data_IF_665463157314
#
_entry.id   IF_665463157314
#
_cell.length_a   1.000
_cell.length_b   1.000
_cell.length_c   1.000
_cell.angle_alpha   90.00
_cell.angle_beta   90.00
_cell.angle_gamma   90.00
#
_symmetry.space_group_name_H-M   'P 1'
#
loop_
_entity.id
_entity.type
_entity.pdbx_description
1 polymer ?
#
# COMPACT_ATOMS: atom_id res chain seq x y z
N UNK A 1 3.80 -12.56 4.16
CA UNK A 1 4.11 -10.92 4.93
C UNK A 1 5.34 -10.48 5.11
N UNK A 2 6.59 -9.79 5.04
CA UNK A 2 7.22 -9.23 5.59
C UNK A 2 7.19 -8.67 6.81
N UNK A 3 8.13 -9.43 8.32
CA UNK A 3 7.41 -9.08 9.37
C UNK A 3 7.70 -7.52 9.22
N UNK A 4 6.98 -6.79 9.89
CA UNK A 4 6.72 -5.54 10.04
C UNK A 4 6.28 -5.08 11.32
N UNK A 5 7.22 -4.74 12.33
CA UNK A 5 6.80 -4.08 13.72
C UNK A 5 6.78 -2.31 13.37
N UNK A 6 6.26 -2.35 14.05
CA UNK A 6 6.27 -0.54 13.94
C UNK A 6 5.94 -0.10 15.20
N UNK A 7 6.83 1.37 15.16
CA UNK A 7 6.81 2.02 16.22
C UNK A 7 5.79 3.47 16.31
N UNK A 8 3.95 3.39 16.91
CA UNK A 8 3.42 4.79 16.53
C UNK A 8 4.11 5.71 17.97
N UNK A 9 4.25 6.88 17.53
CA UNK A 9 4.19 8.09 18.72
C UNK A 9 5.30 7.64 19.72
N UNK A 10 6.36 7.08 19.22
CA UNK A 10 7.32 6.41 20.11
C UNK A 10 6.47 5.42 21.26
N UNK A 11 5.57 5.11 21.29
CA UNK A 11 4.97 4.24 22.56
C UNK A 11 4.42 3.56 22.50
N UNK A 12 3.09 2.95 21.15
CA UNK A 12 2.53 2.18 21.18
C UNK A 12 3.62 1.15 19.95
N UNK A 13 3.79 -0.08 20.38
CA UNK A 13 4.41 -1.19 18.96
C UNK A 13 3.35 -1.68 18.56
N UNK A 14 2.70 -1.43 17.38
CA UNK A 14 1.92 -2.44 16.12
C UNK A 14 3.02 -3.29 15.51
N UNK A 15 2.97 -4.71 15.64
CA UNK A 15 2.96 -5.72 14.95
C UNK A 15 1.96 -6.42 13.95
N UNK A 16 1.92 -5.95 12.80
CA UNK A 16 1.29 -5.98 11.47
C UNK A 16 1.07 -7.82 11.86
N UNK A 17 2.22 -8.61 11.86
CA UNK A 17 1.63 -10.19 11.77
C UNK A 17 0.74 -10.88 12.83
N UNK A 18 1.33 -10.28 14.01
CA UNK A 18 0.55 -10.60 15.04
C UNK A 18 -1.04 -10.17 15.38
N UNK A 19 -1.15 -8.70 14.12
CA UNK A 19 -2.16 -7.85 14.42
C UNK A 19 -2.34 -7.66 15.75
N UNK A 20 -1.46 -6.82 16.66
CA UNK A 20 -1.46 -6.48 17.98
C UNK A 20 -1.36 -5.07 17.92
N UNK A 21 -1.73 -4.22 18.80
CA UNK A 21 -0.99 -2.91 19.09
C UNK A 21 -0.30 -3.35 21.05
N UNK A 22 0.80 -2.36 21.31
CA UNK A 22 1.14 -3.26 22.81
C UNK A 22 1.38 -1.75 23.39
N UNK A 23 1.81 -1.47 24.40
CA UNK A 23 1.76 0.04 25.36
C UNK A 23 1.84 -0.78 26.52
N UNK A 24 3.29 -0.97 27.20
CA UNK A 24 3.92 -1.33 28.22
C UNK A 24 3.72 -2.52 28.47
N UNK A 25 2.44 -3.11 29.34
CA UNK A 25 1.89 -4.56 29.72
C UNK A 25 0.89 -4.77 28.83
N UNK A 26 -0.10 -3.53 28.57
CA UNK A 26 -0.89 -3.47 27.94
C UNK A 26 -1.06 -4.39 26.08
N UNK A 27 -1.71 -5.33 25.89
CA UNK A 27 -1.76 -5.78 24.72
C UNK A 27 -3.27 -6.07 24.15
N UNK A 28 -3.35 -5.09 23.13
CA UNK A 28 -4.91 -5.47 22.30
C UNK A 28 -4.44 -6.10 21.00
N UNK A 29 -5.89 -7.20 20.55
CA UNK A 29 -5.80 -8.02 19.25
C UNK A 29 -6.15 -6.70 18.01
N UNK A 30 -6.22 -6.65 17.47
CA UNK A 30 -6.84 -5.84 16.44
C UNK A 30 -7.16 -6.22 15.04
N UNK A 31 -8.30 -6.41 14.00
CA UNK A 31 -8.68 -7.17 13.19
C UNK A 31 -7.82 -6.50 12.12
N UNK A 32 -7.91 -7.74 11.00
CA UNK A 32 -6.81 -7.59 9.61
C UNK A 32 -7.04 -6.33 8.94
N UNK A 33 -8.54 -5.68 8.75
CA UNK A 33 -8.58 -4.22 8.20
C UNK A 33 -8.05 -3.34 8.95
N UNK A 34 -8.00 -3.68 10.45
CA UNK A 34 -7.17 -2.41 11.03
C UNK A 34 -5.62 -2.57 10.86
N UNK A 35 -5.43 -3.71 10.69
CA UNK A 35 -3.96 -4.14 10.25
C UNK A 35 -3.37 -3.33 8.90
N UNK A 36 -4.17 -3.27 7.85
CA UNK A 36 -4.14 -2.66 6.78
C UNK A 36 -3.97 -1.64 6.65
N UNK A 37 -4.85 -1.03 7.33
CA UNK A 37 -5.14 0.26 7.83
C UNK A 37 -4.42 1.03 8.03
N UNK A 38 -3.17 0.65 9.17
CA UNK A 38 -2.42 1.29 9.13
C UNK A 38 -1.03 1.14 8.62
N UNK A 39 -1.07 -0.42 8.08
CA UNK A 39 0.01 -0.26 7.14
C UNK A 39 0.00 0.79 5.41
N UNK A 40 -1.43 1.53 5.51
CA UNK A 40 -2.32 2.41 4.86
C UNK A 40 -1.39 3.73 5.11
N UNK A 41 -1.29 3.50 6.32
CA UNK A 41 -0.92 5.14 7.00
C UNK A 41 1.05 4.86 6.13
N UNK A 42 1.24 3.63 7.01
CA UNK A 42 3.08 3.82 7.10
C UNK A 42 2.96 3.81 5.62
N UNK A 43 2.29 3.37 4.53
CA UNK A 43 2.90 3.67 3.13
C UNK A 43 2.21 4.88 2.55
N UNK A 44 1.68 6.09 3.59
CA UNK A 44 1.57 7.47 2.95
C UNK A 44 0.22 7.71 2.40
N UNK A 45 -0.59 6.66 2.17
CA UNK A 45 -2.25 6.79 1.59
C UNK A 45 -2.96 7.18 2.65
N UNK A 46 -3.84 7.97 1.99
CA UNK A 46 -4.97 8.78 2.91
C UNK A 46 -6.00 9.58 2.19
N UNK A 47 -5.72 8.90 0.92
CA UNK A 47 -7.54 9.03 0.10
C UNK A 47 -8.12 7.81 0.27
N UNK A 48 -9.80 7.88 0.63
CA UNK A 48 -10.43 7.04 0.53
C UNK A 48 -10.18 5.76 -0.25
N UNK A 49 -10.30 6.40 -1.50
CA UNK A 49 -10.02 5.43 -2.84
C UNK A 49 -8.93 4.51 -2.75
N UNK A 50 -8.13 5.01 -2.09
CA UNK A 50 -6.61 4.24 -1.94
C UNK A 50 -6.49 3.07 -0.45
N UNK A 51 -7.08 3.66 0.29
CA UNK A 51 -7.37 3.00 1.61
C UNK A 51 -8.56 2.00 1.59
N UNK A 52 -9.09 2.17 0.77
CA UNK A 52 -10.53 1.19 0.48
C UNK A 52 -10.05 0.02 -0.59
N UNK A 53 -9.21 0.44 -1.42
CA UNK A 53 -8.64 -0.35 -2.52
C UNK A 53 -7.19 -1.67 -1.73
N UNK A 54 -6.53 -0.82 -0.77
CA UNK A 54 -5.81 -1.45 0.07
C UNK A 54 -5.86 -2.45 0.86
N UNK A 55 -7.16 -1.85 1.87
CA UNK A 55 -8.05 -2.63 2.54
C UNK A 55 -8.66 -4.33 2.82
N UNK A 56 -9.60 -3.85 1.10
CA UNK A 56 -9.97 -5.01 0.61
C UNK A 56 -9.71 -5.09 -0.50
N UNK A 57 -8.57 -5.18 -0.95
CA UNK A 57 -8.10 -5.77 -2.55
C UNK A 57 -8.27 -6.84 -2.43
N UNK A 58 -8.20 -7.76 -1.79
CA UNK A 58 -8.70 -9.21 -1.63
C UNK A 58 -9.48 -9.68 -1.24
N UNK A 59 -10.92 -8.90 -1.13
CA UNK A 59 -12.18 -9.53 -0.63
C UNK A 59 -13.42 -9.78 -1.59
N UNK A 60 -13.12 -9.30 -2.80
CA UNK A 60 -13.97 -10.05 -3.76
C UNK A 60 -15.22 -9.41 -3.94
N UNK A 61 -15.03 -8.32 -3.02
CA UNK A 61 -16.54 -7.75 -2.97
C UNK A 61 -16.92 -6.29 -2.77
N UNK A 62 -17.73 -5.86 -2.88
CA UNK A 62 -18.05 -3.81 -2.92
C UNK A 62 -17.95 -3.22 -1.41
N UNK A 63 -17.32 -2.03 -1.39
CA UNK A 63 -17.43 -2.15 0.16
C UNK A 63 -18.22 -0.96 0.14
N UNK A 64 -19.34 -0.93 0.95
CA UNK A 64 -19.71 0.04 1.16
C UNK A 64 -19.54 1.54 1.93
N UNK A 65 -19.79 2.79 1.85
CA UNK A 65 -19.10 3.72 2.24
C UNK A 65 -19.18 3.59 3.76
N UNK A 66 -20.34 3.15 4.70
CA UNK A 66 -20.70 3.26 5.64
C UNK A 66 -19.91 2.03 6.45
N UNK A 67 -19.00 1.21 5.53
CA UNK A 67 -17.81 0.02 6.15
C UNK A 67 -16.81 0.67 6.53
N UNK A 68 -16.26 1.57 5.20
CA UNK A 68 -15.11 2.30 5.46
C UNK A 68 -15.00 3.42 6.62
N UNK A 69 -16.22 3.65 7.00
CA UNK A 69 -16.47 4.62 8.44
C UNK A 69 -16.33 3.99 9.25
N UNK A 70 -17.05 2.83 9.52
CA UNK A 70 -16.82 1.85 10.49
C UNK A 70 -15.78 1.70 11.14
N UNK A 71 -14.50 1.20 10.02
CA UNK A 71 -13.54 0.80 10.05
C UNK A 71 -12.69 1.88 11.06
N UNK A 72 -13.10 3.44 10.57
CA UNK A 72 -12.39 4.25 10.74
C UNK A 72 -12.63 3.94 12.57
N UNK A 73 -14.06 4.34 12.64
CA UNK A 73 -14.52 4.47 14.01
C UNK A 73 -13.66 3.38 15.43
N UNK A 74 -13.72 2.27 14.73
CA UNK A 74 -13.37 1.18 15.36
C UNK A 74 -11.96 1.26 15.46
N UNK A 75 -11.11 1.73 15.23
CA UNK A 75 -9.91 2.16 14.97
C UNK A 75 -9.38 3.47 15.93
N UNK A 76 -10.17 4.34 16.41
CA UNK A 76 -10.52 5.24 17.10
C UNK A 76 -10.16 4.58 18.53
N UNK A 77 -11.30 3.38 18.32
CA UNK A 77 -11.75 3.13 19.65
C UNK A 77 -10.43 2.38 20.49
N UNK A 78 -10.13 1.55 19.61
CA UNK A 78 -8.65 0.77 19.59
C UNK A 78 -7.23 1.73 19.90
N UNK A 79 -7.26 2.61 19.66
CA UNK A 79 -6.31 4.01 19.86
C UNK A 79 -6.60 4.24 21.53
N UNK A 80 -7.66 4.75 21.71
CA UNK A 80 -8.10 5.13 22.97
C UNK A 80 -7.84 4.30 24.08
N UNK A 81 -8.48 2.60 23.69
CA UNK A 81 -7.72 1.83 24.88
C UNK A 81 -6.70 1.41 25.02
N UNK A 82 -5.70 1.77 24.11
CA UNK A 82 -4.19 1.46 24.36
C UNK A 82 -3.05 2.75 24.73
N UNK A 83 -3.71 3.77 24.91
CA UNK A 83 -3.07 5.00 25.55
C UNK A 83 -2.77 5.88 24.21
N UNK A 84 -3.42 5.80 23.04
CA UNK A 84 -3.35 6.71 21.71
C UNK A 84 -4.86 7.79 21.96
N UNK A 85 -4.49 8.83 20.97
CA UNK A 85 -5.95 9.59 21.20
C UNK A 85 -6.27 9.36 19.38
N UNK A 86 -8.08 9.09 19.80
CA UNK A 86 -8.82 9.08 18.86
C UNK A 86 -8.72 10.42 17.77
N UNK A 87 -8.12 11.38 18.31
CA UNK A 87 -7.57 12.71 17.08
C UNK A 87 -6.54 12.44 16.52
N UNK A 88 -5.75 11.65 17.09
CA UNK A 88 -4.68 10.99 15.89
C UNK A 88 -4.75 10.62 14.71
N UNK A 89 -6.19 9.80 14.13
CA UNK A 89 -6.76 9.70 13.10
C UNK A 89 -7.71 10.71 12.85
N UNK A 90 -6.69 11.25 12.05
CA UNK A 90 -8.00 12.94 11.32
C UNK A 90 -8.33 12.64 9.91
N UNK A 91 -9.47 12.94 10.36
CA UNK A 91 -10.84 13.34 8.71
C UNK A 91 -10.10 14.24 8.11
N UNK A 92 -10.01 14.22 6.39
CA UNK A 92 -9.99 14.80 5.58
C UNK A 92 -11.07 14.98 5.23
N UNK A 93 -11.97 16.07 4.90
CA UNK A 93 -13.46 16.54 4.62
C UNK A 93 -12.85 15.81 2.85
N UNK A 94 -14.02 15.08 2.39
CA UNK A 94 -14.20 14.89 0.64
C UNK A 94 -12.65 14.33 0.13
N UNK A 95 -11.99 14.16 1.03
CA UNK A 95 -10.84 13.59 0.73
C UNK A 95 -10.13 11.87 1.28
N UNK A 96 -10.42 11.81 2.64
CA UNK A 96 -10.31 9.96 3.61
C UNK A 96 -9.56 10.75 4.67
N UNK A 97 -8.95 10.29 5.13
CA UNK A 97 -8.15 9.95 6.27
C UNK A 97 -6.68 9.65 6.58
N UNK A 98 -6.10 10.53 7.39
CA UNK A 98 -4.77 10.38 7.81
C UNK A 98 -4.03 9.90 9.08
N UNK A 99 -3.31 9.33 9.65
CA UNK A 99 -2.63 9.62 10.72
C UNK A 99 -1.75 10.61 11.28
N UNK A 100 -2.01 11.68 12.15
CA UNK A 100 -1.13 12.95 12.64
C UNK A 100 0.49 12.25 13.37
N UNK A 101 0.15 11.13 13.88
CA UNK A 101 1.49 10.63 14.65
C UNK A 101 2.49 9.92 13.69
N UNK A 102 3.53 9.88 14.28
CA UNK A 102 5.00 9.09 13.59
C UNK A 102 4.68 7.83 13.48
N UNK A 103 4.10 6.82 12.29
CA UNK A 103 4.73 5.94 12.62
C UNK A 103 5.69 5.21 11.83
N UNK A 104 6.89 4.61 12.52
CA UNK A 104 8.73 4.16 12.23
C UNK A 104 8.26 2.65 12.30
N UNK A 105 9.15 2.18 11.42
CA UNK A 105 9.84 0.62 11.25
C UNK A 105 10.54 0.47 12.79
N UNK A 106 10.27 -0.81 13.58
CA UNK A 106 11.25 -0.91 14.50
C UNK A 106 12.30 -2.08 13.77
N UNK A 107 13.82 -1.64 13.01
CA UNK A 107 14.77 -2.46 12.80
C UNK A 107 15.18 -3.48 14.23
N UNK A 108 14.48 -4.45 13.71
CA UNK A 108 14.95 -5.60 14.92
C UNK A 108 16.91 -5.45 15.27
N UNK A 109 17.14 -5.07 15.92
CA UNK A 109 18.31 -4.85 16.43
C UNK A 109 18.36 -6.42 16.91
N UNK A 110 19.40 -7.17 16.33
CA UNK A 110 19.60 -8.65 17.23
C UNK A 110 20.73 -7.90 17.80
N UNK A 111 19.86 -8.40 19.38
CA UNK A 111 21.37 -7.99 20.54
C UNK A 111 22.61 -7.11 21.05
N UNK A 112 22.58 -6.61 21.77
CA UNK A 112 23.29 -6.27 23.15
C UNK A 112 24.77 -5.78 22.29
N UNK A 113 24.89 -4.98 22.96
CA UNK A 113 25.85 -3.70 23.51
C UNK A 113 26.19 -2.65 23.16
N UNK A 114 26.46 -1.70 24.11
CA UNK A 114 27.39 -0.55 24.01
C UNK A 114 27.93 0.78 22.84
N UNK A 115 27.56 1.62 23.50
CA UNK A 115 27.97 3.37 22.53
C UNK A 115 28.82 2.89 21.38
N UNK A 116 28.45 3.89 20.33
CA UNK A 116 29.01 5.65 20.54
C UNK A 116 27.84 6.40 19.28
N UNK A 117 28.11 7.41 18.99
CA UNK A 117 27.62 8.73 17.99
C UNK A 117 27.79 8.21 16.63
N UNK A 118 27.08 8.32 15.91
CA UNK A 118 27.60 9.16 14.68
C UNK A 118 25.56 9.72 14.28
N UNK A 119 25.63 10.88 13.85
CA UNK A 119 24.71 11.91 13.42
C UNK A 119 24.97 11.63 11.83
N UNK A 120 23.72 11.50 10.89
CA UNK A 120 23.60 11.72 9.67
C UNK A 120 22.84 10.81 8.89
N UNK A 121 21.27 11.55 8.82
CA UNK A 121 20.55 11.12 7.89
C UNK A 121 21.17 10.93 6.54
N UNK A 122 20.13 10.66 5.34
CA UNK A 122 19.30 11.27 4.67
C UNK A 122 18.32 10.46 4.02
N UNK A 123 17.20 11.13 3.50
CA UNK A 123 16.67 11.28 2.52
C UNK A 123 15.72 9.67 2.38
N UNK A 124 14.27 9.69 2.88
CA UNK A 124 13.82 8.53 2.33
C UNK A 124 12.25 8.33 1.23
N UNK A 125 12.44 10.01 1.62
CA UNK A 125 11.18 10.39 0.67
C UNK A 125 10.80 10.12 -0.47
N UNK A 126 11.84 10.16 -1.38
CA UNK A 126 11.67 10.12 -2.89
C UNK A 126 11.39 8.82 -3.31
N UNK A 127 11.67 7.79 -2.84
CA UNK A 127 11.54 6.06 -2.37
C UNK A 127 10.48 5.77 -3.47
N UNK A 128 9.29 6.27 -3.04
CA UNK A 128 8.26 5.11 -2.92
C UNK A 128 7.22 5.93 -4.05
N UNK A 129 7.37 6.69 -4.48
CA UNK A 129 6.51 7.74 -5.49
C UNK A 129 6.35 6.88 -6.79
N UNK A 130 8.23 6.96 -7.23
CA UNK A 130 8.79 6.24 -8.58
C UNK A 130 8.08 4.85 -8.62
N UNK A 131 8.09 4.38 -7.37
CA UNK A 131 8.09 2.78 -8.08
C UNK A 131 6.31 2.32 -8.52
N UNK A 132 5.67 3.41 -7.75
CA UNK A 132 4.66 3.32 -8.37
C UNK A 132 4.29 3.29 -9.69
N UNK A 133 4.91 4.70 -9.66
CA UNK A 133 4.61 5.49 -11.11
C UNK A 133 5.25 4.28 -12.28
N UNK A 134 6.20 4.10 -12.13
CA UNK A 134 7.53 3.36 -12.88
C UNK A 134 6.61 2.14 -13.23
N UNK A 135 5.74 1.23 -12.28
CA UNK A 135 4.96 0.17 -12.49
C UNK A 135 3.75 0.33 -13.60
N UNK A 136 3.45 1.27 -13.62
CA UNK A 136 2.34 1.55 -14.30
C UNK A 136 2.74 1.83 -15.98
N UNK A 137 3.91 2.54 -15.92
CA UNK A 137 4.11 2.79 -17.23
C UNK A 137 4.68 1.71 -17.62
N UNK A 138 5.79 0.59 -16.96
CA UNK A 138 5.72 -0.94 -17.52
C UNK A 138 4.76 -1.62 -17.98
N UNK A 139 3.63 -1.05 -17.45
CA UNK A 139 2.20 -2.41 -17.84
C UNK A 139 1.98 -1.68 -19.26
N UNK A 140 1.37 -0.60 -19.58
CA UNK A 140 1.25 0.54 -20.21
C UNK A 140 2.24 0.02 -21.91
N UNK A 141 3.38 0.08 -21.66
CA UNK A 141 4.27 -0.17 -22.34
C UNK A 141 4.25 -1.34 -22.99
N UNK A 142 4.12 -2.58 -22.03
CA UNK A 142 3.89 -3.74 -22.67
C UNK A 142 2.98 -4.48 -23.46
N UNK A 143 1.86 -3.56 -22.99
CA UNK A 143 0.37 -3.75 -23.63
C UNK A 143 0.39 -3.60 -25.32
N UNK A 144 0.98 -2.19 -25.43
CA UNK A 144 1.28 -1.48 -26.52
C UNK A 144 2.16 -2.36 -27.44
N UNK A 145 3.27 -2.96 -27.05
CA UNK A 145 3.94 -3.52 -28.08
C UNK A 145 3.23 -4.83 -28.30
N UNK A 146 2.61 -5.62 -27.36
CA UNK A 146 1.83 -6.88 -27.98
C UNK A 146 0.53 -6.12 -28.43
N UNK A 147 0.12 -5.86 -28.72
CA UNK A 147 -0.88 -4.87 -29.37
C UNK A 147 -0.66 -4.68 -31.07
N UNK A 148 0.76 -4.15 -31.13
CA UNK A 148 1.46 -3.91 -31.76
C UNK A 148 1.87 -4.98 -33.17
N UNK A 149 2.22 -6.32 -31.88
CA UNK A 149 2.97 -7.48 -32.79
C UNK A 149 1.85 -7.91 -33.15
N UNK A 150 0.39 -8.22 -32.68
CA UNK A 150 -1.24 -8.58 -33.04
C UNK A 150 -1.67 -8.15 -34.11
N UNK A 151 -1.10 -7.00 -34.23
CA UNK A 151 -1.45 -6.21 -35.51
C UNK A 151 -0.94 -6.18 -36.68
N UNK A 152 0.25 -6.41 -36.76
CA UNK A 152 1.14 -7.25 -37.69
C UNK A 152 1.12 -8.60 -38.21
N UNK A 153 0.80 -9.73 -36.89
CA UNK A 153 0.29 -10.67 -37.60
C UNK A 153 -0.99 -10.58 -38.65
N UNK A 154 -1.77 -9.59 -38.16
CA UNK A 154 -3.12 -9.86 -38.83
C UNK A 154 -3.00 -9.30 -39.99
N UNK A 155 -2.00 -8.19 -39.76
CA UNK A 155 -2.03 -7.66 -41.36
C UNK A 155 -1.40 -9.05 -42.57
N UNK A 156 -0.42 -9.98 -42.37
CA UNK A 156 0.31 -10.66 -42.88
C UNK A 156 -0.74 -11.80 -43.21
N UNK A 157 -1.76 -12.23 -42.38
CA UNK A 157 -3.41 -13.27 -42.79
C UNK A 157 -3.96 -12.32 -43.21
N UNK A 158 -4.28 -11.50 -43.85
CA UNK A 158 -5.38 -10.52 -44.79
C UNK A 158 -4.29 -9.55 -46.24
N UNK A 159 -3.00 -10.41 -46.05
CA UNK A 159 -2.28 -10.08 -47.36
C UNK A 159 -2.89 -10.97 -48.37
N UNK A 160 -3.08 -10.32 -49.38
CA UNK A 160 -3.56 -11.17 -50.66
C UNK A 160 -2.39 -12.13 -51.15
N UNK A 161 -2.59 -13.42 -51.58
CA UNK A 161 -1.88 -13.94 -51.92
C UNK A 161 -1.71 -13.55 -53.69
N UNK A 162 -0.10 -13.14 -54.11
CA UNK A 162 -0.43 -12.35 -55.29
C UNK A 162 -0.08 -13.56 -55.86
N UNK A 163 -1.25 -13.62 -56.81
CA UNK A 163 -1.20 -14.50 -57.96
C UNK A 163 -0.52 -13.67 -58.96
N UNK A 164 0.09 -14.82 -59.29
CA UNK A 164 1.32 -14.52 -60.22
C UNK A 164 0.02 -14.72 -61.75
N UNK A 165 0.23 -13.74 -62.65
CA UNK A 165 -0.41 -13.71 -64.04
C UNK A 165 0.27 -14.72 -65.24
N UNK A 166 -0.58 -15.36 -65.31
CA UNK A 166 0.36 -16.62 -66.15
C UNK A 166 -0.13 -15.48 -67.51
N UNK A 167 0.91 -15.29 -68.44
CA UNK A 167 0.92 -15.68 -70.12
C UNK A 167 1.67 -15.55 -71.21
N UNK A 168 2.10 -16.37 -71.90
CA UNK A 168 2.72 -15.99 -73.44
C UNK A 168 4.68 -15.54 -73.44
N UNK A 169 5.47 -16.44 -73.66
CA UNK A 169 5.44 -16.97 -75.38
C UNK A 169 6.16 -18.43 -75.52
#
# INVERSE_FOLDING_TARGET
MNESIFLLDKRVVFDSTKMTLSHGNEIIRISEAETHLLLAFWHGLYKKEDIIHLVWENRGGCVSESSYYKLINQMRNDFSSIGLQPSDIVTRPRVGVSLSVAIEPIKKITSLKVSDENVKGPSTREKIFYKIKRHSVFVVLTGAILLALLYGVFTIYKAPVRNSPDSFF
#
